data_IF_840985607700
#
_entry.id   IF_840985607700
#
_cell.length_a   1.000
_cell.length_b   1.000
_cell.length_c   1.000
_cell.angle_alpha   90.00
_cell.angle_beta   90.00
_cell.angle_gamma   90.00
#
_symmetry.space_group_name_H-M   'P 1'
#
loop_
_entity.id
_entity.type
_entity.pdbx_description
1 polymer ?
#
# COMPACT_ATOMS: atom_id res chain seq x y z
N UNK A 1 -23.38 -16.35 15.17
CA UNK A 1 -23.70 -14.44 15.28
C UNK A 1 -22.62 -14.13 14.41
N UNK A 2 -23.03 -14.05 13.43
CA UNK A 2 -22.37 -13.15 12.13
C UNK A 2 -23.16 -11.95 11.73
N UNK A 3 -23.06 -10.94 12.46
CA UNK A 3 -23.46 -9.37 12.39
C UNK A 3 -23.00 -8.53 11.85
N UNK A 4 -21.76 -9.12 12.17
CA UNK A 4 -20.68 -8.32 11.66
C UNK A 4 -20.65 -7.49 10.02
N UNK A 5 -20.62 -5.96 9.31
CA UNK A 5 -21.38 -5.75 8.43
C UNK A 5 -22.70 -6.55 7.87
N UNK A 6 -23.52 -6.69 8.30
CA UNK A 6 -24.39 -7.38 7.82
C UNK A 6 -25.32 -6.13 6.92
N UNK A 7 -26.13 -6.49 6.27
CA UNK A 7 -26.92 -5.50 5.80
C UNK A 7 -27.88 -4.80 6.60
N UNK A 8 -28.34 -5.08 7.41
CA UNK A 8 -29.01 -4.55 8.31
C UNK A 8 -28.41 -3.92 9.24
N UNK A 9 -27.06 -4.47 9.90
CA UNK A 9 -26.59 -3.84 11.04
C UNK A 9 -25.82 -2.65 10.05
N UNK A 10 -24.96 -1.94 8.87
CA UNK A 10 -24.80 -1.64 8.26
C UNK A 10 -26.04 -0.10 7.88
N UNK A 11 -27.32 -0.43 7.31
CA UNK A 11 -28.37 0.35 7.69
C UNK A 11 -28.91 0.71 8.70
N UNK A 12 -28.62 0.17 9.56
CA UNK A 12 -29.30 0.97 11.07
C UNK A 12 -28.15 1.65 11.73
N UNK A 13 -26.66 1.49 11.59
CA UNK A 13 -25.67 2.19 11.72
C UNK A 13 -25.10 3.46 11.07
N UNK A 14 -25.51 3.53 9.62
CA UNK A 14 -24.66 4.53 8.79
C UNK A 14 -25.45 5.28 7.21
N UNK A 15 -26.99 4.32 7.60
CA UNK A 15 -27.66 4.52 6.23
C UNK A 15 -27.60 3.53 5.18
N UNK A 16 -28.40 3.65 4.30
CA UNK A 16 -29.17 3.22 3.01
C UNK A 16 -27.59 2.61 2.13
N UNK A 17 -27.06 3.86 1.93
CA UNK A 17 -26.15 4.22 1.17
C UNK A 17 -24.71 3.93 1.35
N UNK A 18 -24.36 3.30 0.29
CA UNK A 18 -22.46 3.12 1.17
C UNK A 18 -21.65 4.10 1.49
N UNK A 19 -21.86 4.92 0.27
CA UNK A 19 -21.27 6.32 1.01
C UNK A 19 -21.52 7.03 1.67
N UNK A 20 -22.49 6.63 2.90
CA UNK A 20 -21.80 7.10 4.15
C UNK A 20 -21.35 6.13 4.90
N UNK A 21 -20.69 5.08 4.92
CA UNK A 21 -19.99 4.07 5.44
C UNK A 21 -18.45 4.85 5.82
N UNK A 22 -18.18 4.98 6.93
CA UNK A 22 -16.97 5.44 7.43
C UNK A 22 -15.86 4.64 7.18
N UNK A 23 -14.41 5.08 6.85
CA UNK A 23 -12.96 4.40 6.33
C UNK A 23 -12.73 3.01 7.44
N UNK A 24 -13.13 2.54 8.59
CA UNK A 24 -13.76 2.06 9.51
C UNK A 24 -14.02 0.53 8.82
N UNK A 25 -15.15 0.88 8.04
CA UNK A 25 -16.35 -0.17 7.57
C UNK A 25 -15.32 -0.75 6.33
N UNK A 26 -14.65 0.00 5.25
CA UNK A 26 -13.96 -0.26 4.44
C UNK A 26 -12.24 -1.60 5.20
N UNK A 27 -12.28 -0.44 6.65
CA UNK A 27 -10.71 -1.38 6.90
C UNK A 27 -11.22 -2.71 7.49
N UNK A 28 -12.09 -2.87 8.62
CA UNK A 28 -12.72 -4.25 9.00
C UNK A 28 -13.41 -5.23 7.99
N UNK A 29 -13.69 -4.70 6.70
CA UNK A 29 -13.88 -5.29 5.33
C UNK A 29 -12.46 -6.43 5.19
N UNK A 30 -11.58 -5.52 4.61
CA UNK A 30 -10.13 -5.42 3.97
C UNK A 30 -9.23 -6.88 5.04
N UNK A 31 -9.38 -6.87 6.70
CA UNK A 31 -8.76 -6.75 7.22
C UNK A 31 -9.72 -8.43 7.61
N UNK A 32 -10.59 -8.32 7.35
CA UNK A 32 -11.45 -9.93 7.61
C UNK A 32 -10.91 -10.57 6.45
N UNK A 33 -11.10 -10.17 5.20
CA UNK A 33 -10.41 -10.65 3.91
C UNK A 33 -8.99 -11.16 4.21
N UNK A 34 -8.27 -10.73 4.57
CA UNK A 34 -6.56 -11.00 4.52
C UNK A 34 -6.82 -12.26 5.82
N UNK A 35 -7.58 -12.08 7.20
CA UNK A 35 -6.69 -12.68 8.23
C UNK A 35 -8.07 -13.49 8.57
N UNK A 36 -9.04 -13.80 8.09
CA UNK A 36 -10.43 -14.23 8.66
C UNK A 36 -10.66 -15.49 7.40
N UNK A 37 -11.00 -16.65 7.84
CA UNK A 37 -11.43 -18.21 6.84
C UNK A 37 -12.66 -17.24 6.04
N UNK A 38 -12.80 -17.62 4.96
CA UNK A 38 -14.08 -17.31 4.12
C UNK A 38 -15.60 -17.65 4.59
N UNK A 39 -16.25 -17.04 4.54
CA UNK A 39 -17.77 -17.52 5.19
C UNK A 39 -17.71 -17.50 6.81
N UNK A 40 -16.88 -17.04 7.77
CA UNK A 40 -17.04 -17.06 8.59
C UNK A 40 -17.05 -15.39 9.19
N UNK A 41 -17.32 -14.41 8.61
CA UNK A 41 -17.86 -13.29 8.44
C UNK A 41 -18.42 -12.19 7.47
N UNK A 42 -20.16 -11.46 7.00
CA UNK A 42 -20.45 -11.14 6.19
C UNK A 42 -19.48 -9.98 5.89
N UNK A 43 -18.95 -9.70 4.22
CA UNK A 43 -18.19 -8.60 3.71
C UNK A 43 -19.51 -7.86 3.06
N UNK A 44 -18.40 -7.09 3.14
CA UNK A 44 -19.00 -5.91 1.86
C UNK A 44 -18.93 -6.37 0.14
N UNK A 45 -20.28 -6.16 -0.37
CA UNK A 45 -20.08 -6.54 -1.77
C UNK A 45 -18.69 -5.84 -2.27
N UNK A 46 -18.49 -6.39 -3.89
CA UNK A 46 -17.06 -5.71 -4.26
C UNK A 46 -17.50 -4.27 -4.69
N UNK A 47 -18.55 -3.94 -5.25
CA UNK A 47 -19.49 -2.83 -5.61
C UNK A 47 -19.36 -1.35 -4.51
N UNK A 48 -19.26 -2.00 -3.18
CA UNK A 48 -19.27 -1.06 -2.08
C UNK A 48 -17.73 -1.05 -1.68
N UNK A 49 -16.88 -1.52 -2.01
CA UNK A 49 -15.13 -1.44 -1.90
C UNK A 49 -15.01 -0.75 -2.89
N UNK A 50 -15.44 -0.49 -4.11
CA UNK A 50 -14.77 -0.30 -4.98
C UNK A 50 -15.21 1.39 -4.86
N UNK A 51 -16.31 1.47 -4.38
CA UNK A 51 -16.80 2.85 -4.07
C UNK A 51 -16.16 4.07 -2.77
N UNK A 52 -15.94 3.07 -1.63
CA UNK A 52 -15.06 3.42 -0.10
C UNK A 52 -13.61 3.18 -0.59
N UNK A 53 -13.30 2.26 -1.41
CA UNK A 53 -11.68 2.97 -1.73
C UNK A 53 -11.77 4.37 -2.53
N UNK A 54 -12.59 4.82 -3.71
CA UNK A 54 -12.27 5.81 -4.43
C UNK A 54 -12.34 7.12 -3.15
N UNK A 55 -13.25 6.84 -2.79
CA UNK A 55 -13.47 8.08 -1.08
C UNK A 55 -12.85 8.19 -0.55
N UNK A 56 -11.49 6.98 -0.11
CA UNK A 56 -10.90 7.16 0.99
C UNK A 56 -9.47 7.20 1.03
N UNK A 57 -8.72 6.84 -0.33
CA UNK A 57 -7.76 6.57 -0.91
C UNK A 57 -7.05 7.99 -1.48
N UNK A 58 -6.06 8.88 -1.19
CA UNK A 58 -5.59 9.53 -2.44
C UNK A 58 -4.95 8.90 -3.13
N UNK A 59 -4.71 10.36 -4.12
CA UNK A 59 -4.07 10.42 -5.70
C UNK A 59 -2.67 8.92 -5.44
N UNK A 60 -2.15 8.76 -6.05
CA UNK A 60 -0.25 8.33 -6.02
C UNK A 60 0.20 9.67 -6.59
N UNK A 61 1.31 10.16 -5.96
CA UNK A 61 1.83 11.19 -6.62
C UNK A 61 3.01 10.58 -7.75
N UNK A 62 2.50 11.66 -8.54
CA UNK A 62 2.76 11.30 -10.17
C UNK A 62 4.06 12.91 -10.75
N UNK A 63 5.37 12.83 -11.16
CA UNK A 63 5.70 14.06 -12.05
C UNK A 63 4.87 14.63 -13.05
N UNK A 64 4.04 13.88 -13.40
CA UNK A 64 3.73 14.42 -14.94
C UNK A 64 2.63 14.98 -14.86
N UNK A 65 1.77 15.33 -13.26
CA UNK A 65 0.79 15.77 -12.57
C UNK A 65 0.97 17.07 -12.32
N UNK A 66 0.86 18.35 -12.86
CA UNK A 66 1.07 19.37 -11.87
C UNK A 66 0.02 19.44 -11.21
N UNK A 67 1.03 19.76 -9.95
CA UNK A 67 0.34 19.28 -8.13
C UNK A 67 1.06 20.00 -7.26
N UNK A 68 0.77 20.92 -6.43
CA UNK A 68 2.24 21.16 -5.43
C UNK A 68 1.85 19.78 -4.40
N UNK A 69 3.01 19.59 -4.48
CA UNK A 69 3.46 18.41 -3.62
C UNK A 69 3.73 18.47 -2.29
N UNK A 70 3.29 17.40 -1.54
CA UNK A 70 3.90 17.43 -0.06
C UNK A 70 5.37 17.14 0.13
N UNK A 71 5.66 16.69 1.62
CA UNK A 71 6.92 16.29 1.50
C UNK A 71 7.28 15.08 1.28
N UNK A 72 6.20 14.20 1.75
CA UNK A 72 6.18 12.93 1.70
C UNK A 72 5.75 12.73 0.13
N UNK A 73 5.13 13.29 -0.39
CA UNK A 73 4.72 12.94 -2.24
C UNK A 73 6.10 13.38 -2.53
N UNK A 74 7.00 14.30 -2.73
CA UNK A 74 8.24 14.16 -3.11
C UNK A 74 9.27 13.24 -2.86
N UNK A 75 9.42 12.61 -1.18
CA UNK A 75 9.99 11.71 -1.01
C UNK A 75 9.60 10.38 -1.60
N UNK A 76 7.83 10.15 -1.83
CA UNK A 76 7.33 9.09 -2.67
C UNK A 76 8.46 9.24 -4.10
N UNK A 77 7.67 10.41 -5.18
CA UNK A 77 8.36 10.25 -6.25
C UNK A 77 10.08 10.29 -6.49
N UNK A 78 11.00 10.99 -5.30
CA UNK A 78 12.58 10.66 -5.35
C UNK A 78 12.43 9.44 -5.17
N UNK A 79 11.72 8.26 -3.89
CA UNK A 79 12.32 7.22 -3.95
C UNK A 79 11.99 6.31 -5.47
N UNK A 80 10.48 6.23 -5.84
CA UNK A 80 10.81 5.69 -7.66
C UNK A 80 11.54 6.49 -8.14
N UNK A 81 12.23 7.66 -8.26
CA UNK A 81 13.35 7.75 -9.36
C UNK A 81 14.67 7.20 -9.19
N UNK A 82 14.99 6.73 -7.81
CA UNK A 82 16.37 5.97 -7.56
C UNK A 82 16.23 5.03 -7.99
N UNK A 83 14.91 4.31 -7.40
CA UNK A 83 14.93 2.70 -7.95
C UNK A 83 14.93 2.65 -9.25
N UNK A 84 13.99 3.50 -9.88
CA UNK A 84 14.32 3.40 -11.78
C UNK A 84 15.32 3.83 -11.53
N UNK A 85 16.15 4.48 -11.67
CA UNK A 85 17.64 4.62 -12.01
C UNK A 85 18.23 3.27 -11.97
N UNK A 86 17.93 2.88 -10.79
CA UNK A 86 19.03 1.55 -10.39
C UNK A 86 18.84 0.09 -11.02
N UNK A 87 17.21 0.09 -10.95
CA UNK A 87 16.87 -0.86 -11.49
C UNK A 87 16.89 -1.40 -12.95
N UNK A 88 17.47 0.14 -13.75
CA UNK A 88 16.94 -0.07 -15.06
C UNK A 88 15.80 0.01 -16.00
N UNK A 89 15.13 0.88 -15.48
CA UNK A 89 13.79 2.14 -16.12
C UNK A 89 12.49 1.91 -15.20
N UNK A 90 11.97 2.58 -16.18
CA UNK A 90 10.06 3.27 -15.50
C UNK A 90 9.35 1.74 -15.24
N UNK A 91 9.57 1.01 -15.75
CA UNK A 91 9.10 -0.41 -15.83
C UNK A 91 9.26 -1.14 -14.98
N UNK A 92 10.69 -1.09 -14.34
CA UNK A 92 10.76 -2.00 -12.79
C UNK A 92 10.28 -1.33 -11.52
N UNK A 93 9.41 -0.60 -11.46
CA UNK A 93 9.12 -0.06 -10.57
C UNK A 93 7.92 0.98 -10.77
N UNK A 94 6.61 0.69 -10.12
CA UNK A 94 5.44 0.92 -9.87
C UNK A 94 4.77 1.45 -8.33
N UNK A 95 4.15 2.76 -8.49
CA UNK A 95 3.34 2.87 -7.24
C UNK A 95 1.81 2.04 -7.73
N UNK A 96 1.32 1.49 -6.46
CA UNK A 96 0.42 0.84 -6.19
C UNK A 96 -0.57 0.90 -4.76
N UNK A 97 -2.04 0.81 -5.03
CA UNK A 97 -2.81 0.93 -3.79
C UNK A 97 -3.05 -1.00 -3.31
N UNK A 98 -2.27 -1.37 -2.78
CA UNK A 98 -2.34 -2.90 -2.80
C UNK A 98 -3.86 -2.74 -1.46
N UNK A 99 -3.09 -2.25 -0.31
CA UNK A 99 -4.35 -2.34 0.29
C UNK A 99 -5.38 -0.98 0.53
N UNK A 100 -6.47 -0.88 -0.23
CA UNK A 100 -7.39 0.35 -0.52
C UNK A 100 -8.21 0.93 0.48
N UNK A 101 -7.82 0.63 1.81
CA UNK A 101 -8.27 0.86 2.80
C UNK A 101 -7.24 1.78 3.81
N UNK A 102 -5.94 1.80 2.93
CA UNK A 102 -4.94 2.74 3.35
C UNK A 102 -5.06 3.89 2.22
N UNK A 103 -4.83 4.84 3.36
CA UNK A 103 -5.07 6.63 2.31
C UNK A 103 -3.68 6.33 1.53
N UNK A 104 -2.55 6.28 1.51
CA UNK A 104 -1.50 5.87 0.70
C UNK A 104 -1.28 4.84 0.09
N UNK A 105 -0.88 5.00 -1.08
CA UNK A 105 -0.14 3.50 -1.72
C UNK A 105 1.21 3.32 -1.14
N UNK A 106 1.66 2.37 -2.09
CA UNK A 106 3.19 1.50 -2.24
C UNK A 106 3.64 2.14 -3.07
N UNK A 107 4.81 1.87 -3.13
CA UNK A 107 6.13 1.72 -4.11
C UNK A 107 6.18 0.34 -4.31
N UNK A 108 5.88 -0.27 -5.50
CA UNK A 108 6.04 -1.84 -5.65
C UNK A 108 7.18 -2.11 -6.26
N UNK A 109 7.93 -3.10 -6.42
CA UNK A 109 8.81 -3.53 -6.96
C UNK A 109 9.05 -5.01 -6.79
N UNK A 110 9.69 -6.13 -7.64
CA UNK A 110 9.50 -7.29 -7.64
C UNK A 110 10.77 -8.12 -8.30
N UNK A 111 11.61 -9.09 -7.67
CA UNK A 111 13.13 -9.54 -8.08
C UNK A 111 12.26 -11.03 -8.51
N UNK A 112 13.26 -11.79 -9.45
CA UNK A 112 12.93 -12.74 -9.51
C UNK A 112 14.18 -13.76 -8.68
N UNK A 113 13.53 -15.16 -8.57
CA UNK A 113 14.37 -16.28 -7.52
C UNK A 113 16.13 -15.79 -7.41
N UNK A 114 16.72 -15.03 -8.69
CA UNK A 114 18.01 -14.74 -8.82
C UNK A 114 17.83 -13.93 -8.28
N UNK A 115 17.38 -12.67 -7.65
CA UNK A 115 17.74 -11.42 -7.37
C UNK A 115 17.48 -10.44 -8.36
N UNK A 116 17.29 -10.74 -9.86
CA UNK A 116 17.49 -9.70 -10.61
C UNK A 116 15.95 -9.26 -10.93
N UNK A 117 16.32 -7.86 -11.01
CA UNK A 117 14.81 -7.02 -11.27
C UNK A 117 13.39 -7.75 -12.43
N UNK A 118 12.73 -7.41 -11.61
CA UNK A 118 11.49 -8.41 -13.07
C UNK A 118 10.97 -7.25 -13.25
N UNK A 119 10.15 -6.57 -14.44
CA UNK A 119 8.90 -5.58 -14.85
C UNK A 119 7.78 -5.50 -13.87
N UNK A 120 6.82 -4.74 -13.52
CA UNK A 120 5.82 -4.55 -12.88
C UNK A 120 5.02 -3.87 -13.43
N UNK A 121 5.21 -3.01 -14.83
CA UNK A 121 4.65 -1.58 -15.23
C UNK A 121 2.88 -2.58 -15.41
N UNK A 122 2.78 -3.26 -15.43
CA UNK A 122 1.64 -3.94 -16.12
C UNK A 122 1.38 -5.32 -15.37
N UNK A 123 2.08 -4.85 -14.03
CA UNK A 123 2.11 -6.54 -13.40
C UNK A 123 0.12 -6.36 -12.49
N UNK A 124 -0.37 -5.09 -12.16
CA UNK A 124 -1.67 -4.74 -11.85
C UNK A 124 -3.11 -4.26 -12.80
N UNK A 125 -2.72 -4.07 -14.01
CA UNK A 125 -3.35 -3.12 -15.35
C UNK A 125 -5.08 -4.04 -15.28
N UNK A 126 -5.28 -5.40 -14.94
CA UNK A 126 -6.68 -6.12 -14.95
C UNK A 126 -6.98 -6.03 -13.74
N UNK A 127 -6.21 -5.55 -12.42
CA UNK A 127 -6.57 -5.67 -11.18
C UNK A 127 -7.82 -4.18 -10.77
N UNK A 128 -9.06 -4.46 -10.28
CA UNK A 128 -9.95 -3.40 -10.44
C UNK A 128 -9.71 -2.65 -9.19
N UNK A 129 -9.25 -1.07 -9.55
CA UNK A 129 -8.86 -0.04 -8.41
C UNK A 129 -9.94 -0.22 -7.19
N UNK A 130 -9.24 -0.44 -5.97
CA UNK A 130 -10.35 -0.40 -4.48
C UNK A 130 -10.30 -1.81 -4.14
N UNK A 131 -9.64 -3.31 -4.47
CA UNK A 131 -10.06 -4.96 -4.48
C UNK A 131 -8.59 -4.60 -3.93
N UNK A 132 -8.06 -5.78 -3.01
CA UNK A 132 -6.97 -5.92 -2.73
C UNK A 132 -6.62 -6.49 -3.71
N UNK A 133 -5.00 -6.00 -3.71
CA UNK A 133 -4.26 -6.94 -4.37
C UNK A 133 -3.49 -7.97 -4.00
N UNK A 134 -2.72 -9.18 -4.92
CA UNK A 134 -1.78 -10.19 -4.23
C UNK A 134 -0.71 -9.99 -5.27
N UNK A 135 0.51 -10.69 -5.06
CA UNK A 135 1.59 -11.11 -6.25
C UNK A 135 0.81 -12.16 -7.16
N UNK A 136 1.08 -11.99 -8.51
CA UNK A 136 0.37 -12.39 -9.80
C UNK A 136 1.31 -13.84 -9.87
N UNK A 137 2.88 -14.01 -9.23
CA UNK A 137 3.48 -15.11 -9.31
C UNK A 137 4.24 -15.32 -7.81
N UNK A 138 5.13 -16.17 -8.02
CA UNK A 138 5.96 -16.46 -7.00
C UNK A 138 7.32 -16.27 -6.40
N UNK A 139 7.27 -14.86 -7.54
CA UNK A 139 8.30 -14.13 -7.58
C UNK A 139 8.43 -13.00 -6.04
N UNK A 140 9.81 -12.51 -5.66
CA UNK A 140 10.08 -11.42 -4.47
C UNK A 140 9.20 -10.30 -4.74
N UNK A 141 8.19 -10.37 -4.63
CA UNK A 141 7.20 -9.02 -4.55
C UNK A 141 7.51 -8.10 -3.25
N UNK A 142 7.91 -6.47 -3.58
CA UNK A 142 8.60 -6.26 -2.38
C UNK A 142 7.62 -4.82 -2.57
N UNK A 143 7.04 -4.35 -1.29
CA UNK A 143 5.92 -3.44 -1.13
C UNK A 143 6.77 -2.48 -0.21
N UNK A 144 6.98 -1.18 -0.80
CA UNK A 144 7.99 -0.26 0.04
C UNK A 144 7.06 0.93 1.08
N UNK A 145 6.74 1.03 2.22
CA UNK A 145 5.83 1.85 2.88
C UNK A 145 6.52 3.16 2.81
N UNK A 146 6.16 4.40 2.38
CA UNK A 146 6.60 5.49 2.67
C UNK A 146 6.16 5.94 4.11
N UNK A 147 6.72 6.39 4.55
CA UNK A 147 6.45 6.85 6.53
C UNK A 147 7.17 8.12 6.50
N UNK A 148 6.30 9.37 7.12
CA UNK A 148 6.28 10.19 7.48
C UNK A 148 6.74 10.00 8.82
N UNK A 149 7.26 11.61 9.58
CA UNK A 149 7.85 11.68 10.95
C UNK A 149 6.74 10.84 12.01
N UNK A 150 4.79 11.35 12.05
CA UNK A 150 4.02 11.07 12.50
C UNK A 150 4.03 9.54 12.56
N UNK A 151 4.37 8.71 11.64
CA UNK A 151 4.38 7.36 11.37
C UNK A 151 5.19 6.57 12.61
N UNK A 152 5.90 7.12 13.30
CA UNK A 152 6.46 6.22 14.22
C UNK A 152 6.63 6.67 15.72
N UNK A 153 6.07 6.41 17.05
CA UNK A 153 6.54 6.39 18.53
C UNK A 153 7.49 7.43 19.06
N UNK A 154 7.86 8.07 20.15
CA UNK A 154 8.68 8.65 20.05
C UNK A 154 9.67 7.82 20.52
N UNK A 155 9.23 6.28 20.63
CA UNK A 155 10.60 4.97 21.09
C UNK A 155 11.01 4.39 19.46
N UNK A 156 10.22 5.26 18.56
CA UNK A 156 11.17 4.78 16.87
C UNK A 156 10.68 3.74 16.73
N UNK A 157 9.46 3.13 16.98
CA UNK A 157 8.64 2.15 17.06
C UNK A 157 7.37 1.98 15.86
N UNK A 158 6.97 1.87 14.79
CA UNK A 158 5.93 2.74 14.14
C UNK A 158 4.66 1.94 14.55
N UNK A 159 3.79 3.35 14.04
CA UNK A 159 2.65 3.00 14.65
C UNK A 159 1.92 2.15 14.18
N UNK A 160 0.83 2.02 15.15
CA UNK A 160 0.03 1.16 14.87
C UNK A 160 -1.14 0.94 13.51
N UNK A 161 -1.23 1.88 13.27
CA UNK A 161 -1.43 1.80 11.59
C UNK A 161 -0.07 1.67 10.56
N UNK A 162 0.85 1.85 10.40
CA UNK A 162 2.27 1.57 9.97
C UNK A 162 2.06 -0.28 9.94
N UNK A 163 2.16 -0.51 11.59
CA UNK A 163 2.86 -1.62 11.93
C UNK A 163 1.10 -2.53 11.32
N UNK A 164 -0.11 -2.38 11.26
CA UNK A 164 -0.83 -3.02 10.43
C UNK A 164 -0.50 -3.47 9.10
N UNK A 165 -0.41 -2.10 8.37
CA UNK A 165 -0.70 -1.99 7.02
C UNK A 165 0.95 -3.11 6.49
N UNK A 166 2.52 -3.14 7.48
CA UNK A 166 3.21 -3.92 7.20
C UNK A 166 2.89 -5.83 7.42
N UNK A 167 1.99 -5.77 8.63
CA UNK A 167 1.51 -7.05 8.56
C UNK A 167 0.53 -7.88 7.56
N UNK A 168 -0.53 -6.43 6.92
CA UNK A 168 -1.71 -7.06 5.97
C UNK A 168 -0.59 -7.10 4.50
N UNK A 169 0.29 -6.52 3.93
CA UNK A 169 0.82 -6.77 3.08
C UNK A 169 1.90 -8.04 3.40
N UNK A 170 2.46 -8.34 4.48
CA UNK A 170 3.16 -9.45 4.47
C UNK A 170 2.21 -10.26 4.61
N UNK A 171 0.73 -10.59 5.12
CA UNK A 171 -0.05 -11.95 5.13
C UNK A 171 -0.31 -11.90 3.81
N UNK A 172 -0.62 -10.75 2.52
CA UNK A 172 -0.90 -10.92 1.05
C UNK A 172 0.01 -11.70 0.71
N UNK A 173 1.53 -11.55 0.89
CA UNK A 173 2.31 -12.42 0.02
C UNK A 173 3.73 -11.49 -0.34
N UNK A 174 3.35 -10.10 -0.17
CA UNK A 174 4.65 -9.57 -0.15
C UNK A 174 5.75 -9.12 0.74
N UNK A 175 6.81 -9.02 0.96
CA UNK A 175 7.54 -8.41 1.70
C UNK A 175 7.26 -7.09 1.92
N UNK A 176 7.01 -6.78 2.45
CA UNK A 176 6.69 -5.21 3.09
C UNK A 176 8.00 -4.60 4.02
N UNK A 177 8.45 -3.57 3.67
CA UNK A 177 9.69 -2.46 4.14
C UNK A 177 9.21 -1.24 4.54
N UNK A 178 9.48 -0.67 5.35
CA UNK A 178 9.45 0.91 5.67
C UNK A 178 10.54 2.31 4.88
N UNK A 179 10.47 2.85 4.40
CA UNK A 179 11.14 3.59 3.77
C UNK A 179 11.10 4.87 4.97
N UNK A 180 11.73 4.95 5.85
CA UNK A 180 11.72 5.82 6.82
C UNK A 180 12.07 7.26 6.87
N UNK A 181 11.21 8.01 6.99
CA UNK A 181 11.71 9.70 6.48
C UNK A 181 12.40 10.82 6.93
N UNK A 182 12.87 9.75 8.37
CA UNK A 182 13.70 10.23 9.27
C UNK A 182 14.95 10.23 9.16
N UNK A 183 15.51 9.13 8.54
CA UNK A 183 16.85 8.72 7.79
C UNK A 183 16.76 9.15 6.23
N UNK A 184 16.19 8.93 5.48
CA UNK A 184 16.20 9.50 4.31
C UNK A 184 16.16 10.72 3.68
N UNK A 185 15.39 11.51 4.46
CA UNK A 185 14.98 12.59 4.35
C UNK A 185 16.39 13.91 4.65
N UNK A 186 17.80 12.86 5.53
CA UNK A 186 18.95 13.55 5.61
C UNK A 186 19.99 13.07 4.33
N UNK A 187 19.73 12.11 3.63
CA UNK A 187 20.34 11.61 2.71
C UNK A 187 20.90 12.81 1.53
N UNK A 188 21.79 12.96 1.16
CA UNK A 188 22.00 13.98 0.20
C UNK A 188 22.44 13.69 -0.94
N UNK A 189 23.07 12.53 -0.65
CA UNK A 189 23.73 11.63 -2.32
C UNK A 189 22.81 10.93 -2.99
N UNK A 190 22.74 10.97 -4.34
CA UNK A 190 21.92 9.52 -4.73
C UNK A 190 22.62 8.19 -4.42
N UNK A 191 23.81 7.72 -4.10
CA UNK A 191 24.64 7.23 -3.90
C UNK A 191 23.95 6.04 -2.41
N UNK A 192 23.75 6.72 -1.26
CA UNK A 192 23.69 6.74 -0.38
C UNK A 192 22.43 6.47 -0.06
N UNK A 193 21.40 7.12 -0.69
CA UNK A 193 19.81 6.69 -1.20
C UNK A 193 19.53 5.20 -1.82
N UNK A 194 20.66 5.10 -2.38
CA UNK A 194 20.28 4.05 -3.72
C UNK A 194 20.95 2.82 -2.36
N UNK A 195 22.10 2.91 -1.59
CA UNK A 195 22.53 1.68 -0.75
C UNK A 195 21.69 1.61 0.55
N UNK A 196 21.18 2.28 0.95
CA UNK A 196 19.64 2.59 1.80
C UNK A 196 18.43 1.66 1.39
N UNK A 197 18.40 1.96 0.06
CA UNK A 197 17.11 1.39 -0.06
C UNK A 197 17.45 -0.12 -0.57
N UNK A 198 18.50 -0.21 -1.12
CA UNK A 198 19.66 -1.94 -1.52
C UNK A 198 18.98 -2.33 0.34
N UNK A 199 19.06 -1.99 0.94
CA UNK A 199 19.63 -2.75 2.36
C UNK A 199 18.27 -2.65 2.79
N UNK A 200 17.61 -2.08 2.41
CA UNK A 200 15.76 -2.97 3.03
C UNK A 200 14.81 -3.42 1.86
N UNK A 201 15.38 -3.71 0.89
CA UNK A 201 14.76 -4.88 -0.17
C UNK A 201 15.21 -6.17 0.02
N UNK A 202 16.68 -5.96 0.89
CA UNK A 202 17.96 -7.76 0.63
C UNK A 202 16.57 -8.08 1.60
N UNK A 203 16.70 -9.69 1.54
CA UNK A 203 16.30 -10.40 2.55
C UNK A 203 17.24 -11.40 3.16
#
# INVERSE_FOLDING_TARGET
>A
MNKALSPDFLEHSYGKHCQQYGREILSINNMAKIFVKEGTVNLLSEKQVIVLAKMYTDYMPDENYPKQYNALDKMFIDVMKVLQKTRGGQEYVTGHHILSHHQRGDIIICNDHKGSPVRVDKAFSEIKFGLLTKPIDDNFWIALIIANRNSFLNSGVPSGYVSSKLRELNALGFYAAIVNWNIYSKMEGENEKNEYLNNLIKK
#
